data_IF_691075882384
#
_entry.id   IF_691075882384
#
_cell.length_a   1.000
_cell.length_b   1.000
_cell.length_c   1.000
_cell.angle_alpha   90.00
_cell.angle_beta   90.00
_cell.angle_gamma   90.00
#
_symmetry.space_group_name_H-M   'P 1'
#
loop_
_entity.id
_entity.type
_entity.pdbx_description
1 polymer ?
#
# COMPACT_ATOMS: atom_id res chain seq x y z
N UNK A 1 -31.16 27.20 20.27
CA UNK A 1 -30.03 25.61 19.63
C UNK A 1 -30.45 25.88 18.31
N UNK A 2 -29.06 25.78 17.59
CA UNK A 2 -28.85 25.39 16.14
C UNK A 2 -27.62 25.58 15.92
N UNK A 3 -26.76 25.07 16.37
CA UNK A 3 -24.66 25.24 15.54
C UNK A 3 -24.95 24.54 14.77
N UNK A 4 -25.20 25.32 13.36
CA UNK A 4 -24.57 24.52 11.94
C UNK A 4 -23.13 24.31 12.32
N UNK A 5 -22.70 23.99 12.16
CA UNK A 5 -20.98 23.85 12.53
C UNK A 5 -20.91 23.52 10.67
N UNK A 6 -20.05 24.43 10.00
CA UNK A 6 -19.29 24.56 8.74
C UNK A 6 -19.14 23.00 8.13
N UNK A 7 -19.96 22.66 7.19
CA UNK A 7 -19.12 21.90 6.22
C UNK A 7 -18.32 22.13 4.63
N UNK A 8 -17.74 23.32 5.22
CA UNK A 8 -17.07 23.45 4.05
C UNK A 8 -15.71 23.93 4.44
N UNK A 9 -15.14 22.89 4.43
CA UNK A 9 -12.86 23.30 4.69
C UNK A 9 -12.26 22.04 4.07
N UNK A 10 -12.29 20.91 3.59
CA UNK A 10 -11.69 20.06 4.13
C UNK A 10 -11.20 19.40 2.98
N UNK A 11 -12.27 19.58 1.78
CA UNK A 11 -11.68 18.85 0.14
C UNK A 11 -10.37 19.28 0.06
N UNK A 12 -8.99 19.89 0.25
CA UNK A 12 -7.74 20.51 -0.11
C UNK A 12 -7.07 20.16 0.87
N UNK A 13 -7.00 20.01 2.13
CA UNK A 13 -5.54 19.39 2.67
C UNK A 13 -4.93 17.90 2.53
N UNK A 14 -4.17 17.92 1.96
CA UNK A 14 -3.39 16.12 2.05
C UNK A 14 -3.41 15.89 3.34
N UNK A 15 -4.04 14.85 3.29
CA UNK A 15 -3.64 14.15 4.72
C UNK A 15 -2.70 13.54 5.00
N UNK A 16 -2.03 13.62 5.78
CA UNK A 16 -0.68 13.00 6.13
C UNK A 16 -0.90 12.06 7.11
N UNK A 17 0.20 10.65 6.80
CA UNK A 17 -0.18 9.79 7.76
C UNK A 17 0.57 10.00 8.97
N UNK A 18 -0.26 9.24 10.38
CA UNK A 18 -0.19 9.50 11.85
C UNK A 18 0.36 9.13 12.25
N UNK A 19 1.08 7.43 11.72
CA UNK A 19 1.74 6.27 12.06
C UNK A 19 3.16 7.07 11.45
N UNK A 20 4.30 6.35 11.56
CA UNK A 20 5.03 6.09 11.37
C UNK A 20 6.08 4.69 10.74
N UNK A 21 5.72 4.90 9.30
CA UNK A 21 6.37 3.95 8.64
C UNK A 21 7.94 3.22 8.24
N UNK A 22 7.86 1.93 8.39
CA UNK A 22 9.44 1.80 8.10
C UNK A 22 9.68 1.42 6.86
N UNK A 23 11.06 1.74 6.44
CA UNK A 23 10.88 1.38 4.81
C UNK A 23 10.32 -0.37 4.14
N UNK A 24 9.28 -0.61 3.60
CA UNK A 24 8.90 -1.50 3.31
C UNK A 24 9.37 -2.56 2.45
N UNK A 25 10.84 -2.05 2.10
CA UNK A 25 12.05 -3.39 1.14
C UNK A 25 13.51 -3.46 1.83
N UNK A 26 14.35 -4.05 2.09
CA UNK A 26 15.41 -3.59 2.42
C UNK A 26 15.87 -2.68 1.63
N UNK A 27 16.69 -1.74 2.39
CA UNK A 27 17.78 -0.72 1.95
C UNK A 27 18.53 -1.02 0.72
N UNK A 28 18.96 -1.96 0.76
CA UNK A 28 20.25 -2.28 0.02
C UNK A 28 20.03 -2.68 -1.59
N UNK A 29 18.79 -3.10 -1.81
CA UNK A 29 18.20 -3.32 -2.53
C UNK A 29 17.00 -2.77 -3.38
N UNK A 30 17.41 -1.19 -2.62
CA UNK A 30 16.19 -0.43 -3.30
C UNK A 30 17.18 0.88 -4.15
N UNK A 31 16.30 0.41 -5.36
CA UNK A 31 17.28 1.40 -6.59
C UNK A 31 16.85 2.95 -6.33
N UNK A 32 15.23 3.05 -6.22
CA UNK A 32 14.50 4.52 -6.24
C UNK A 32 13.29 4.05 -5.37
N UNK A 33 12.84 5.38 -4.92
CA UNK A 33 11.35 5.82 -4.57
C UNK A 33 11.38 6.54 -5.30
N UNK A 34 9.83 6.25 -6.21
CA UNK A 34 9.13 7.00 -7.33
C UNK A 34 7.78 7.28 -6.76
N UNK A 35 7.28 8.67 -6.43
CA UNK A 35 5.82 9.17 -5.90
C UNK A 35 5.13 9.75 -7.23
N UNK A 36 5.91 9.75 -8.29
CA UNK A 36 5.42 10.79 -9.66
C UNK A 36 5.18 10.32 -10.91
N UNK A 37 5.86 9.04 -11.42
CA UNK A 37 6.03 8.91 -12.58
C UNK A 37 4.89 7.95 -12.99
N UNK A 38 4.08 7.41 -12.42
CA UNK A 38 3.06 6.06 -12.64
C UNK A 38 1.95 6.63 -12.89
N UNK A 39 1.23 6.76 -14.26
CA UNK A 39 -0.35 7.81 -14.11
C UNK A 39 -1.39 7.08 -13.21
N UNK A 40 -1.13 5.58 -12.89
CA UNK A 40 -1.99 5.29 -11.97
C UNK A 40 -2.07 6.04 -10.36
N UNK A 41 -1.22 6.91 -10.05
CA UNK A 41 -1.17 7.86 -9.02
C UNK A 41 -1.64 9.07 -8.83
N UNK A 42 -3.07 8.85 -9.29
CA UNK A 42 -4.14 9.82 -9.17
C UNK A 42 -5.34 9.64 -8.72
N UNK A 43 -6.25 10.45 -8.50
CA UNK A 43 -7.61 10.67 -7.73
C UNK A 43 -6.69 9.46 -5.94
N UNK A 44 -7.67 8.86 -5.89
CA UNK A 44 -7.61 7.87 -4.31
C UNK A 44 -6.32 7.62 -4.50
N UNK A 45 -5.21 7.65 -5.37
CA UNK A 45 -3.92 6.87 -5.53
C UNK A 45 -3.05 7.84 -5.17
N UNK A 46 -3.40 9.18 -5.46
CA UNK A 46 -2.25 10.03 -5.89
C UNK A 46 -1.13 10.27 -4.50
N UNK A 47 -1.29 9.42 -3.10
CA UNK A 47 -0.13 9.64 -2.63
C UNK A 47 0.39 8.38 -2.52
N UNK A 48 0.40 6.90 -3.45
CA UNK A 48 1.03 5.72 -3.89
C UNK A 48 2.84 6.23 -3.91
N UNK A 49 3.19 5.06 -3.83
CA UNK A 49 4.81 5.60 -3.51
C UNK A 49 5.14 3.69 -4.38
N UNK A 50 5.59 4.08 -5.55
CA UNK A 50 6.76 2.61 -6.12
C UNK A 50 8.08 2.70 -5.32
N UNK A 51 8.12 1.63 -4.90
CA UNK A 51 9.49 1.26 -4.50
C UNK A 51 10.57 0.27 -5.59
N UNK A 52 11.05 0.81 -6.32
CA UNK A 52 11.92 0.23 -7.59
C UNK A 52 12.77 -0.49 -6.97
N UNK A 53 12.86 -2.00 -6.98
CA UNK A 53 13.66 -3.14 -6.48
C UNK A 53 13.02 -4.65 -7.25
N UNK A 54 14.07 -5.56 -7.28
CA UNK A 54 14.21 -6.68 -8.13
C UNK A 54 12.80 -7.38 -8.00
N UNK A 55 12.52 -8.63 -8.84
CA UNK A 55 11.47 -9.40 -8.16
C UNK A 55 12.60 -10.31 -7.15
N UNK A 56 11.58 -10.95 -6.20
CA UNK A 56 12.09 -12.23 -4.77
C UNK A 56 12.34 -11.07 -4.07
N UNK A 57 12.42 -9.80 -4.27
CA UNK A 57 12.68 -8.86 -3.18
C UNK A 57 11.98 -9.43 -1.62
N UNK A 58 12.49 -9.06 -0.25
CA UNK A 58 11.60 -9.02 0.83
C UNK A 58 10.87 -8.19 0.76
N UNK A 59 9.30 -8.25 1.30
CA UNK A 59 8.55 -7.48 1.69
C UNK A 59 8.47 -7.62 2.69
N UNK A 60 8.22 -6.07 3.56
CA UNK A 60 8.31 -6.04 5.06
C UNK A 60 7.01 -5.29 5.24
N UNK A 61 6.78 -5.86 6.37
CA UNK A 61 5.34 -4.78 7.10
C UNK A 61 6.24 -3.44 7.24
N UNK A 62 5.26 -2.46 7.24
CA UNK A 62 6.02 -1.27 7.17
C UNK A 62 5.81 -0.41 8.62
N UNK A 63 4.81 -1.39 9.33
CA UNK A 63 5.07 -0.97 11.22
C UNK A 63 4.02 -2.10 11.56
N UNK A 64 3.99 -2.31 12.77
CA UNK A 64 3.28 -2.92 13.61
C UNK A 64 1.61 -3.42 13.01
N UNK A 65 0.97 -4.38 13.30
CA UNK A 65 -0.33 -4.54 12.42
C UNK A 65 -1.25 -5.89 12.81
N UNK A 66 -2.48 -6.04 12.11
CA UNK A 66 -3.09 -7.14 12.02
C UNK A 66 -3.45 -7.38 10.55
N UNK A 67 -2.82 -8.60 9.45
CA UNK A 67 -3.33 -8.57 8.57
C UNK A 67 -4.65 -8.64 8.15
N UNK A 68 -5.17 -7.65 7.17
CA UNK A 68 -6.86 -7.72 6.86
C UNK A 68 -7.28 -8.50 5.93
N UNK A 69 -6.51 -8.31 4.86
CA UNK A 69 -6.37 -9.16 3.57
C UNK A 69 -5.20 -9.84 2.81
N UNK A 70 -5.51 -11.25 1.55
CA UNK A 70 -4.83 -11.07 1.23
C UNK A 70 -5.55 -11.53 -0.06
N UNK A 71 -4.63 -11.15 -1.29
CA UNK A 71 -4.89 -11.56 -2.72
C UNK A 71 -3.27 -12.55 -2.79
N UNK A 72 -3.26 -13.92 -3.04
CA UNK A 72 -2.16 -14.24 -3.63
C UNK A 72 -1.86 -15.59 -4.66
N UNK A 73 -3.46 -15.37 -5.69
CA UNK A 73 -3.80 -16.77 -6.31
C UNK A 73 -3.63 -16.57 -7.49
N UNK A 74 -2.89 -14.81 -8.15
CA UNK A 74 -3.01 -14.46 -9.77
C UNK A 74 -1.19 -15.19 -10.04
N UNK A 75 -1.34 -15.57 -11.32
CA UNK A 75 0.22 -15.64 -11.79
C UNK A 75 0.16 -14.40 -13.22
N UNK A 76 -0.71 -13.72 -13.48
CA UNK A 76 -0.89 -12.50 -14.29
C UNK A 76 -0.65 -11.46 -14.24
N UNK A 77 0.61 -11.09 -15.23
CA UNK A 77 0.30 -9.37 -14.75
C UNK A 77 1.07 -8.86 -16.27
N UNK A 78 1.57 -7.46 -16.62
CA UNK A 78 2.08 -6.59 -17.21
C UNK A 78 1.39 -5.43 -17.61
N UNK A 79 1.53 -4.79 -19.15
CA UNK A 79 1.93 -3.26 -18.83
C UNK A 79 0.10 -2.70 -19.80
N UNK A 80 -0.53 -4.01 -19.64
CA UNK A 80 -2.23 -3.78 -19.90
C UNK A 80 -3.11 -3.30 -18.88
N UNK A 81 -3.66 -2.23 -18.64
CA UNK A 81 -4.56 -2.07 -17.68
C UNK A 81 -5.92 -3.06 -17.23
N UNK A 82 -5.87 -4.00 -18.24
CA UNK A 82 -6.89 -4.97 -18.44
C UNK A 82 -6.64 -5.81 -16.77
N UNK A 83 -5.04 -6.09 -16.66
CA UNK A 83 -4.35 -6.79 -15.46
C UNK A 83 -5.05 -6.51 -14.22
N UNK A 84 -5.49 -5.26 -13.86
CA UNK A 84 -5.23 -4.63 -12.46
C UNK A 84 -6.22 -5.80 -11.31
N UNK A 85 -7.21 -6.32 -12.12
CA UNK A 85 -7.67 -7.25 -11.01
C UNK A 85 -7.02 -8.27 -10.76
N UNK A 86 -5.58 -8.73 -11.28
CA UNK A 86 -4.84 -9.96 -11.79
C UNK A 86 -3.87 -9.71 -9.95
N UNK A 87 -3.98 -8.17 -9.71
CA UNK A 87 -2.67 -7.80 -8.94
C UNK A 87 -2.91 -8.71 -7.45
N UNK A 88 -1.83 -9.30 -7.00
CA UNK A 88 -1.68 -9.73 -5.70
C UNK A 88 -1.43 -8.89 -4.65
N UNK A 89 -1.78 -9.08 -3.12
CA UNK A 89 -1.92 -8.00 -2.72
C UNK A 89 -1.62 -8.23 -0.96
N UNK A 90 -1.12 -7.79 0.10
CA UNK A 90 -2.18 -7.49 1.30
C UNK A 90 -1.75 -6.52 1.81
N UNK A 91 -2.71 -6.35 2.73
CA UNK A 91 -3.32 -5.26 3.22
C UNK A 91 -3.23 -5.26 4.83
N UNK A 92 -2.88 -4.84 5.71
CA UNK A 92 -2.46 -4.39 6.94
C UNK A 92 -3.20 -2.91 7.71
N UNK A 93 -4.00 -4.05 8.65
CA UNK A 93 -4.49 -2.62 9.80
C UNK A 93 -3.24 -1.99 10.84
N UNK A 94 -3.24 -0.73 11.04
CA UNK A 94 -2.54 -0.51 12.31
C UNK A 94 -2.85 0.62 13.14
N UNK A 95 -2.58 0.75 14.11
CA UNK A 95 -2.83 1.91 14.76
C UNK A 95 -3.64 3.18 14.16
N UNK A 96 -4.37 3.88 14.88
CA UNK A 96 -5.17 5.43 14.25
C UNK A 96 -5.98 5.55 13.09
N UNK A 97 -6.48 3.50 12.70
CA UNK A 97 -7.05 3.32 12.14
C UNK A 97 -6.49 3.55 10.56
N UNK A 98 -5.03 3.54 10.45
CA UNK A 98 -4.50 3.65 9.12
C UNK A 98 -4.19 1.95 8.69
N UNK A 99 -4.64 2.10 7.23
CA UNK A 99 -4.15 0.38 6.46
C UNK A 99 -2.85 1.07 5.41
N UNK A 100 -1.91 0.04 5.63
CA UNK A 100 -0.99 -0.41 4.55
C UNK A 100 -1.62 -1.06 3.65
N UNK A 101 -1.23 -1.30 2.60
CA UNK A 101 -1.28 -2.01 1.07
C UNK A 101 0.20 -1.94 0.53
N UNK A 102 0.41 -3.82 -0.09
CA UNK A 102 1.43 -4.02 -0.67
C UNK A 102 1.14 -4.52 -1.59
N UNK A 103 1.26 -4.23 -3.16
CA UNK A 103 0.86 -4.84 -4.43
C UNK A 103 1.79 -4.82 -5.13
N UNK A 104 1.32 -5.72 -6.20
CA UNK A 104 2.34 -6.82 -7.21
C UNK A 104 3.27 -7.88 -6.47
N UNK A 105 2.37 -8.13 -5.53
CA UNK A 105 3.54 -9.24 -5.16
C UNK A 105 3.66 -10.59 -5.95
N UNK A 106 4.79 -11.95 -5.65
CA UNK A 106 4.45 -12.33 -6.34
C UNK A 106 3.83 -13.57 -5.79
N UNK A 107 3.00 -14.20 -6.73
CA UNK A 107 2.59 -15.60 -6.98
C UNK A 107 2.74 -16.38 -5.61
N UNK A 108 1.51 -17.06 -4.89
CA UNK A 108 2.18 -18.25 -3.54
C UNK A 108 2.80 -17.54 -2.88
N UNK A 109 3.26 -16.18 -2.46
CA UNK A 109 4.49 -15.89 -2.03
C UNK A 109 4.21 -15.20 -0.36
N UNK A 110 2.85 -14.96 -0.07
CA UNK A 110 2.62 -14.83 1.15
C UNK A 110 2.99 -15.58 2.37
N UNK A 111 4.14 -14.49 3.39
CA UNK A 111 4.27 -15.70 4.74
C UNK A 111 2.96 -15.27 5.59
N UNK A 112 1.95 -14.85 5.69
CA UNK A 112 0.78 -14.44 6.57
C UNK A 112 -0.18 -14.91 6.42
N UNK A 113 -1.12 -14.75 7.37
CA UNK A 113 -2.45 -15.11 6.97
C UNK A 113 -3.18 -13.83 7.38
N UNK A 114 -4.28 -13.72 7.21
CA UNK A 114 -6.02 -13.27 7.63
C UNK A 114 -5.77 -13.04 9.00
N UNK A 115 -5.58 -12.14 9.87
CA UNK A 115 -6.42 -12.09 11.21
C UNK A 115 -4.57 -11.85 11.64
N UNK A 116 -3.59 -12.34 11.25
CA UNK A 116 -2.23 -13.04 11.94
C UNK A 116 -1.87 -11.02 12.19
N UNK A 117 -1.49 -11.16 13.18
CA UNK A 117 -0.85 -9.87 14.06
C UNK A 117 0.99 -9.90 13.53
N UNK A 118 1.21 -8.67 12.55
CA UNK A 118 2.83 -8.67 12.38
C UNK A 118 3.41 -7.38 13.06
N UNK A 119 4.71 -7.50 13.51
CA UNK A 119 5.69 -6.70 13.73
C UNK A 119 6.23 -5.96 12.83
N UNK A 120 6.62 -4.63 13.05
CA UNK A 120 7.51 -3.43 11.56
C UNK A 120 8.85 -4.59 11.47
N UNK A 121 9.34 -4.61 10.22
CA UNK A 121 10.30 -5.39 9.14
C UNK A 121 10.10 -6.55 9.64
N UNK A 122 8.82 -7.41 10.38
CA UNK A 122 8.62 -8.43 9.53
C UNK A 122 8.36 -8.92 8.11
N UNK A 123 9.19 -9.55 7.60
CA UNK A 123 8.54 -9.85 6.00
C UNK A 123 7.38 -10.84 5.93
N UNK A 124 6.47 -10.20 5.22
CA UNK A 124 5.23 -10.97 4.68
C UNK A 124 4.81 -11.26 3.39
N UNK A 125 5.90 -10.82 2.29
CA UNK A 125 5.67 -11.74 1.31
C UNK A 125 6.71 -11.38 -0.04
N UNK A 126 6.97 -11.77 -1.16
CA UNK A 126 8.03 -11.19 -1.80
C UNK A 126 6.99 -10.01 -3.19
N UNK A 127 8.18 -9.44 -3.59
CA UNK A 127 8.12 -8.67 -4.61
C UNK A 127 7.86 -9.61 -6.23
N UNK A 128 7.18 -9.02 -6.60
CA UNK A 128 6.56 -10.12 -8.04
C UNK A 128 6.44 -9.01 -9.14
N UNK A 129 5.24 -9.54 -10.14
CA UNK A 129 5.18 -8.72 -11.29
C UNK A 129 3.61 -8.81 -11.75
N UNK A 130 2.89 -9.31 -11.03
CA UNK A 130 1.07 -9.60 -10.42
C UNK A 130 0.53 -8.34 -11.00
N UNK A 131 -0.48 -8.31 -11.88
CA UNK A 131 -1.19 -7.32 -11.89
C UNK A 131 -1.04 -6.25 -13.19
N UNK A 132 -1.22 -4.53 -13.19
CA UNK A 132 -0.93 -3.58 -13.94
C UNK A 132 0.35 -3.08 -14.01
N UNK A 133 1.54 -3.98 -14.10
CA UNK A 133 3.06 -3.36 -13.78
C UNK A 133 3.82 -3.27 -15.00
N UNK A 134 5.01 -2.95 -15.06
CA UNK A 134 5.31 -2.38 -17.12
C UNK A 134 6.96 -2.84 -15.76
N UNK A 135 7.07 -2.99 -14.60
CA UNK A 135 8.87 -3.15 -14.01
C UNK A 135 9.12 -3.95 -12.97
N UNK A 136 9.64 -4.84 -12.76
CA UNK A 136 9.21 -5.37 -11.05
C UNK A 136 9.86 -3.85 -9.82
N UNK A 137 8.89 -3.88 -9.01
CA UNK A 137 8.54 -2.56 -7.84
C UNK A 137 7.77 -3.42 -6.99
N UNK A 138 7.86 -2.93 -5.45
CA UNK A 138 6.27 -3.08 -4.46
C UNK A 138 5.59 -1.44 -4.79
N UNK A 139 4.40 -1.88 -5.13
CA UNK A 139 3.50 -0.47 -5.05
C UNK A 139 2.75 -0.53 -3.75
N UNK A 140 3.05 0.28 -2.84
CA UNK A 140 2.76 0.73 -1.85
C UNK A 140 2.36 1.78 -1.06
N UNK A 141 0.77 1.78 -0.37
CA UNK A 141 0.07 2.78 -0.15
C UNK A 141 -0.37 3.13 0.95
N UNK A 142 -0.73 4.25 1.91
CA UNK A 142 -1.05 3.99 3.23
C UNK A 142 -2.69 5.07 3.01
N UNK A 143 -3.48 4.27 3.41
CA UNK A 143 -4.80 4.85 3.80
C UNK A 143 -5.34 4.86 4.66
N UNK A 144 -6.84 6.05 4.73
CA UNK A 144 -7.63 5.85 5.76
C UNK A 144 -9.16 5.17 5.25
N UNK A 145 -9.98 4.73 5.79
CA UNK A 145 -12.11 4.44 5.40
C UNK A 145 -12.25 5.90 5.49
N UNK A 146 -12.98 6.13 4.47
CA UNK A 146 -13.30 7.76 4.47
C UNK A 146 -14.78 7.59 4.89
N UNK A 147 -15.57 6.13 4.17
CA UNK A 147 -16.68 5.83 4.49
C UNK A 147 -16.69 4.02 4.52
N UNK A 148 -18.09 3.82 4.35
CA UNK A 148 -18.25 2.34 4.77
C UNK A 148 -17.80 1.00 4.06
N UNK A 149 -16.52 1.07 2.80
CA UNK A 149 -16.18 -0.42 2.44
C UNK A 149 -14.84 0.30 1.99
N UNK A 150 -14.25 -0.58 2.25
CA UNK A 150 -12.52 -0.58 2.51
C UNK A 150 -12.49 -0.75 0.82
N UNK A 151 -13.08 -1.34 -0.08
CA UNK A 151 -12.57 -1.59 -1.18
C UNK A 151 -12.91 -0.29 -2.43
N UNK A 152 -13.84 0.79 -1.67
CA UNK A 152 -14.22 2.13 -3.14
C UNK A 152 -13.95 3.15 -2.67
N UNK A 153 -14.24 3.03 -0.87
CA UNK A 153 -13.98 4.50 -0.15
C UNK A 153 -13.16 4.13 0.73
N UNK A 154 -11.88 4.24 -0.34
CA UNK A 154 -10.37 4.98 0.78
C UNK A 154 -10.27 6.00 0.30
N UNK A 155 -9.20 6.59 1.08
CA UNK A 155 -8.25 8.39 0.89
C UNK A 155 -6.83 7.98 1.19
N UNK A 156 -5.56 8.08 0.02
CA UNK A 156 -4.77 7.48 0.50
C UNK A 156 -4.35 8.88 1.51
N UNK A 157 -3.52 8.56 2.24
CA UNK A 157 -2.73 9.95 3.24
C UNK A 157 -1.00 9.46 2.54
N UNK A 158 -0.52 11.13 2.72
CA UNK A 158 0.87 11.17 2.37
C UNK A 158 1.99 10.74 3.54
N UNK A 159 2.47 9.32 2.92
CA UNK A 159 3.84 9.24 4.16
C UNK A 159 5.32 9.93 3.55
N UNK A 160 5.19 10.93 4.31
CA UNK A 160 6.41 12.35 3.82
C UNK A 160 7.82 11.51 3.47
N UNK A 161 8.11 10.95 5.13
CA UNK A 161 9.65 10.06 5.15
C UNK A 161 9.19 8.39 5.98
N UNK A 162 10.55 7.71 5.47
CA UNK A 162 10.05 6.42 5.74
C UNK A 162 11.65 6.31 6.86
N UNK A 163 11.32 5.82 8.21
CA UNK A 163 12.22 5.80 9.47
C UNK A 163 13.06 4.51 8.83
N UNK A 164 14.48 4.18 9.85
CA UNK A 164 15.40 3.68 9.72
C UNK A 164 15.43 2.08 10.18
#
# INVERSE_FOLDING_TARGET
MKLEILKLGLRGLEKSAINRYRLPVPKNLLERVDRTSSPAHAGNLRNAIDFIVPENTPVLAAANGVVTYIKDDSSIGGPNPTYWNFTNFIAIVHANEEYSRYDHLAPQSSKVKVGQAVSEGQEIAKVGMTGYTFLPHLHFQVFIFTRTNIWMDFDTVSVQDFIS
#
